data_IF_186000118924
#
_entry.id   IF_186000118924
#
_cell.length_a   1.000
_cell.length_b   1.000
_cell.length_c   1.000
_cell.angle_alpha   90.00
_cell.angle_beta   90.00
_cell.angle_gamma   90.00
#
_symmetry.space_group_name_H-M   'P 1'
#
loop_
_entity.id
_entity.type
_entity.pdbx_description
1 polymer ?
#
# COMPACT_ATOMS: atom_id res chain seq x y z
N UNK A 1 -4.67 -19.10 12.60
CA UNK A 1 -3.71 -19.87 12.21
C UNK A 1 -2.84 -20.45 13.22
N UNK A 2 -1.80 -20.13 13.27
CA UNK A 2 -0.49 -20.83 13.94
C UNK A 2 -0.89 -20.61 15.40
N UNK A 3 -1.52 -19.34 16.12
CA UNK A 3 -2.07 -19.43 17.30
C UNK A 3 -3.50 -19.93 17.75
N UNK A 4 -4.15 -20.37 17.11
CA UNK A 4 -5.16 -21.50 17.01
C UNK A 4 -4.76 -23.42 17.18
N UNK A 5 -3.60 -23.37 17.03
CA UNK A 5 -2.98 -23.96 16.93
C UNK A 5 -3.05 -25.17 15.88
N UNK A 6 -3.12 -24.38 14.93
CA UNK A 6 -2.93 -25.48 13.24
C UNK A 6 -2.22 -24.81 12.59
N UNK A 7 -1.90 -25.88 11.28
CA UNK A 7 -0.72 -25.57 10.41
C UNK A 7 -0.86 -24.47 10.05
N UNK A 8 0.32 -23.53 9.11
CA UNK A 8 0.43 -22.75 8.38
C UNK A 8 0.51 -22.50 6.88
N UNK A 9 0.39 -21.89 6.04
CA UNK A 9 0.82 -21.78 4.96
C UNK A 9 2.14 -21.30 4.72
N UNK A 10 2.73 -22.11 4.42
CA UNK A 10 4.23 -21.28 4.83
C UNK A 10 5.54 -22.49 4.95
N UNK A 11 6.63 -22.92 4.33
CA UNK A 11 7.72 -23.87 4.15
C UNK A 11 8.23 -23.93 5.59
N UNK A 12 7.86 -22.62 6.59
CA UNK A 12 8.64 -22.48 7.71
C UNK A 12 8.08 -21.26 8.50
N UNK A 13 7.05 -21.28 9.49
CA UNK A 13 7.02 -19.82 10.54
C UNK A 13 7.80 -20.02 11.83
N UNK A 14 7.98 -18.86 12.44
CA UNK A 14 8.44 -18.84 13.86
C UNK A 14 7.88 -17.06 13.92
N UNK A 15 6.84 -16.89 14.61
CA UNK A 15 6.29 -15.93 15.33
C UNK A 15 5.47 -16.01 16.69
N UNK A 16 5.87 -14.81 17.54
CA UNK A 16 5.41 -14.27 18.72
C UNK A 16 4.08 -14.19 19.03
N UNK A 17 3.17 -13.79 19.65
CA UNK A 17 1.69 -13.70 19.90
C UNK A 17 1.76 -12.18 19.55
N UNK A 18 0.43 -11.13 19.11
CA UNK A 18 0.51 -9.93 18.43
C UNK A 18 -1.41 -9.52 18.99
N UNK A 19 -0.91 -8.50 19.13
CA UNK A 19 -2.64 -8.21 19.03
C UNK A 19 -2.82 -7.34 17.27
N UNK A 20 -3.97 -7.60 16.54
CA UNK A 20 -4.02 -7.57 15.32
C UNK A 20 -4.73 -6.60 15.13
N UNK A 21 -4.26 -5.55 14.04
CA UNK A 21 -5.51 -4.31 14.02
C UNK A 21 -5.10 -4.53 12.56
N UNK A 22 -6.63 -4.34 11.66
CA UNK A 22 -6.62 -3.64 10.43
C UNK A 22 -7.40 -2.17 9.91
N UNK A 23 -6.99 -1.53 8.72
CA UNK A 23 -7.37 -0.37 8.40
C UNK A 23 -7.66 -0.98 7.21
N UNK A 24 -8.12 -2.08 6.38
CA UNK A 24 -8.41 -2.13 5.22
C UNK A 24 -10.35 -2.79 4.80
N UNK A 25 -10.34 -2.25 3.94
CA UNK A 25 -12.13 -1.74 3.35
C UNK A 25 -12.71 -1.27 4.64
N UNK A 26 -12.88 -0.14 5.17
CA UNK A 26 -13.45 0.76 5.94
C UNK A 26 -14.86 0.92 5.28
N UNK A 27 -15.85 0.06 5.28
CA UNK A 27 -17.07 0.02 4.50
C UNK A 27 -18.02 0.45 6.31
N UNK A 28 -18.32 1.71 6.18
CA UNK A 28 -19.18 2.02 6.79
C UNK A 28 -20.03 2.72 5.90
N UNK A 29 -21.79 2.59 6.62
CA UNK A 29 -22.76 2.84 5.63
C UNK A 29 -23.14 3.41 4.66
N UNK A 30 -23.43 3.24 3.70
CA UNK A 30 -24.39 4.00 2.14
C UNK A 30 -24.28 5.18 2.72
N UNK A 31 -24.26 6.31 3.20
CA UNK A 31 -24.40 7.82 2.70
C UNK A 31 -23.49 8.94 2.99
N UNK A 32 -22.65 9.28 1.53
CA UNK A 32 -22.25 9.98 1.43
C UNK A 32 -20.57 10.17 1.50
N UNK A 33 -20.02 10.48 1.07
CA UNK A 33 -17.87 10.26 0.49
C UNK A 33 -17.89 11.13 2.51
N UNK A 34 -18.53 11.93 3.11
CA UNK A 34 -18.16 12.70 4.03
C UNK A 34 -18.03 11.57 5.30
N UNK A 35 -18.67 10.63 5.32
CA UNK A 35 -18.68 9.13 6.33
C UNK A 35 -17.89 8.25 6.34
N UNK A 36 -16.77 7.78 4.92
CA UNK A 36 -16.22 7.42 4.35
C UNK A 36 -15.06 7.85 5.43
N UNK A 37 -14.77 8.98 4.90
CA UNK A 37 -13.68 9.96 5.54
C UNK A 37 -13.42 9.97 6.80
N UNK A 38 -14.29 10.23 7.62
CA UNK A 38 -14.85 10.26 8.93
C UNK A 38 -14.59 9.12 9.60
N UNK A 39 -14.70 7.90 8.91
CA UNK A 39 -15.20 6.55 9.41
C UNK A 39 -13.60 5.95 9.18
N UNK A 40 -12.83 6.40 8.23
CA UNK A 40 -11.62 6.16 7.98
C UNK A 40 -10.36 6.97 9.57
N UNK A 41 -10.84 8.07 9.50
CA UNK A 41 -9.77 8.72 10.48
C UNK A 41 -10.33 8.45 11.79
N UNK A 42 -11.91 7.80 12.27
CA UNK A 42 -12.04 6.85 13.31
C UNK A 42 -11.45 5.81 13.65
N UNK A 43 -11.10 5.21 12.42
CA UNK A 43 -10.28 3.62 12.71
C UNK A 43 -8.88 4.27 12.76
N UNK A 44 -8.01 4.92 11.99
CA UNK A 44 -6.85 5.03 12.31
C UNK A 44 -6.44 5.63 13.28
N UNK A 45 -7.53 6.65 14.16
CA UNK A 45 -7.23 6.69 15.26
C UNK A 45 -7.65 6.12 16.63
N UNK A 46 -8.11 5.14 15.90
CA UNK A 46 -8.48 3.86 16.94
C UNK A 46 -7.08 2.42 16.95
N UNK A 47 -6.55 2.73 15.70
CA UNK A 47 -5.06 1.84 15.52
C UNK A 47 -3.73 2.46 16.48
N UNK A 48 -3.84 3.62 16.46
CA UNK A 48 -2.60 4.95 16.79
C UNK A 48 -3.30 4.78 18.64
N UNK A 49 -4.31 4.82 19.18
CA UNK A 49 -4.34 4.58 20.42
C UNK A 49 -3.84 2.87 20.59
N UNK A 50 -4.33 2.09 20.02
CA UNK A 50 -3.70 0.49 19.91
C UNK A 50 -2.46 0.11 20.01
N UNK A 51 -1.63 0.96 19.19
CA UNK A 51 -0.32 1.15 19.06
C UNK A 51 0.48 1.74 20.60
N UNK A 52 -0.27 2.55 21.11
CA UNK A 52 0.06 3.65 22.03
C UNK A 52 0.30 2.47 24.09
N UNK A 53 -0.54 1.28 23.26
CA UNK A 53 -0.81 0.58 24.77
C UNK A 53 0.80 -0.69 24.95
N UNK A 54 0.88 -0.22 26.38
CA UNK A 54 2.36 -0.80 26.84
C UNK A 54 2.00 -2.37 27.46
N UNK A 55 0.65 -2.62 27.47
CA UNK A 55 0.05 -3.65 28.03
C UNK A 55 -0.37 -4.79 27.07
N UNK A 56 0.75 -5.79 27.06
CA UNK A 56 0.18 -6.88 26.57
C UNK A 56 1.31 -6.78 25.32
N UNK A 57 0.83 -8.04 24.71
CA UNK A 57 1.77 -7.97 23.21
C UNK A 57 1.88 -7.23 22.25
N UNK A 58 3.02 -6.52 21.03
CA UNK A 58 3.08 -6.02 20.47
C UNK A 58 2.09 -6.17 19.05
N UNK A 59 2.09 -4.36 18.53
CA UNK A 59 0.62 -4.32 17.76
C UNK A 59 1.50 -5.14 16.37
N UNK A 60 0.31 -5.98 15.83
CA UNK A 60 0.97 -6.01 14.23
C UNK A 60 -0.53 -5.23 13.32
N UNK A 61 -0.39 -4.41 12.56
CA UNK A 61 -1.05 -3.59 11.84
C UNK A 61 -0.97 -3.72 10.11
N UNK A 62 -2.31 -4.03 9.70
CA UNK A 62 -2.61 -4.02 8.00
C UNK A 62 -2.94 -2.89 8.12
N UNK A 63 -2.31 -1.73 6.80
CA UNK A 63 -3.23 -0.75 6.92
C UNK A 63 -3.34 -0.82 4.78
N UNK A 64 -4.63 -0.33 4.27
CA UNK A 64 -4.93 -0.59 3.14
C UNK A 64 -5.31 1.11 2.60
N UNK A 65 -3.94 1.67 1.96
CA UNK A 65 -4.06 3.42 2.06
C UNK A 65 -4.49 4.23 3.48
N UNK A 66 -4.14 5.15 3.58
CA UNK A 66 -4.46 6.08 4.33
C UNK A 66 -5.19 7.19 4.17
N UNK A 67 -5.92 8.01 4.58
CA UNK A 67 -7.11 9.56 4.52
C UNK A 67 -7.21 9.43 2.47
N UNK A 68 -7.82 8.12 2.58
CA UNK A 68 -8.76 7.99 1.32
C UNK A 68 -10.24 8.92 1.05
N UNK A 69 -10.49 9.63 -0.25
CA UNK A 69 -10.92 10.72 -0.09
C UNK A 69 -10.70 12.06 0.23
N UNK A 70 -9.28 12.60 0.50
CA UNK A 70 -9.08 13.81 0.42
C UNK A 70 -8.51 14.52 -0.49
N UNK A 71 -8.24 15.37 -1.10
CA UNK A 71 -6.98 15.97 -2.09
C UNK A 71 -5.34 15.08 -1.96
N UNK A 72 -5.10 15.00 -3.02
CA UNK A 72 -3.59 14.22 -2.65
C UNK A 72 -2.36 14.74 -1.97
N UNK A 73 -2.72 16.28 -1.81
CA UNK A 73 -1.67 17.05 -1.13
C UNK A 73 -1.90 16.85 0.42
N UNK A 74 -3.20 16.90 1.02
CA UNK A 74 -3.68 16.94 2.16
C UNK A 74 -3.47 15.26 2.81
N UNK A 75 -3.30 14.63 1.93
CA UNK A 75 -3.58 12.76 1.84
C UNK A 75 -1.89 12.92 2.04
N UNK A 76 -0.97 13.61 1.61
CA UNK A 76 0.23 13.21 1.21
C UNK A 76 1.03 13.80 2.74
N UNK A 77 0.37 14.56 3.20
CA UNK A 77 0.92 15.80 4.71
C UNK A 77 0.46 14.60 6.14
N UNK A 78 -0.53 13.92 5.34
CA UNK A 78 -1.36 13.54 6.63
C UNK A 78 -0.38 12.13 7.03
N UNK A 79 -0.54 11.48 5.88
CA UNK A 79 0.10 10.03 5.64
C UNK A 79 1.59 10.04 6.14
N UNK A 80 2.07 10.97 5.59
CA UNK A 80 3.53 11.41 6.50
C UNK A 80 3.58 11.75 7.97
N UNK A 81 2.84 12.39 8.27
CA UNK A 81 2.61 12.57 10.12
C UNK A 81 2.57 11.34 10.69
N UNK A 82 1.33 10.85 10.33
CA UNK A 82 0.92 9.58 10.47
C UNK A 82 2.06 8.31 10.78
N UNK A 83 2.88 8.12 9.65
CA UNK A 83 3.42 7.33 9.54
C UNK A 83 4.59 7.13 10.58
N UNK A 84 5.04 8.75 11.00
CA UNK A 84 5.89 9.31 11.85
C UNK A 84 5.73 8.69 13.07
N UNK A 85 4.60 9.10 13.49
CA UNK A 85 4.10 8.94 14.41
C UNK A 85 4.07 7.73 15.29
N UNK A 86 3.26 6.79 13.86
CA UNK A 86 3.27 5.55 14.12
C UNK A 86 4.60 4.37 14.49
N UNK A 87 5.54 5.25 13.40
CA UNK A 87 6.90 4.26 13.80
C UNK A 87 7.54 4.32 14.93
N UNK A 88 7.32 5.70 15.65
CA UNK A 88 7.60 5.60 17.50
C UNK A 88 7.22 4.73 18.49
N UNK A 89 5.88 4.15 17.65
CA UNK A 89 5.35 2.96 18.81
C UNK A 89 5.70 1.62 18.54
N UNK A 90 5.37 0.82 19.79
CA UNK A 90 5.30 -0.71 19.79
C UNK A 90 5.01 -1.42 18.79
N UNK A 91 5.46 -1.76 17.99
CA UNK A 91 4.95 -3.09 16.76
C UNK A 91 5.42 -3.08 15.34
N UNK A 92 4.78 -3.88 14.83
CA UNK A 92 5.30 -4.22 13.20
C UNK A 92 3.53 -4.00 12.62
N UNK A 93 4.66 -3.10 11.20
CA UNK A 93 2.89 -3.76 10.27
C UNK A 93 3.30 -3.25 8.72
N UNK A 94 2.52 -3.04 8.12
CA UNK A 94 2.39 -3.19 6.56
C UNK A 94 1.49 -2.09 5.84
N UNK A 95 1.35 -0.88 5.46
CA UNK A 95 1.05 0.33 4.94
C UNK A 95 0.98 -0.32 2.79
N UNK A 96 -0.15 -0.13 2.54
CA UNK A 96 -0.05 -0.41 1.09
C UNK A 96 -0.81 1.31 0.49
N UNK A 97 0.15 2.06 -0.24
CA UNK A 97 -0.34 2.92 -1.22
C UNK A 97 -0.31 2.43 -2.43
N UNK A 98 -0.80 3.68 -2.98
CA UNK A 98 -0.07 4.21 -4.92
C UNK A 98 0.45 6.09 -4.10
N UNK A 99 0.91 6.43 -3.21
CA UNK A 99 1.61 7.81 -3.12
C UNK A 99 2.96 7.33 -3.15
N UNK A 100 3.99 7.21 -4.43
CA UNK A 100 5.18 7.16 -4.68
C UNK A 100 5.74 7.74 -3.80
N UNK A 101 5.60 9.36 -3.30
CA UNK A 101 6.35 10.34 -2.90
C UNK A 101 6.15 9.74 -1.25
N UNK A 102 5.27 8.52 -0.79
CA UNK A 102 5.73 7.95 0.77
C UNK A 102 6.57 7.05 0.73
N UNK A 103 7.42 6.59 -0.45
CA UNK A 103 8.22 5.71 -0.04
C UNK A 103 10.19 6.74 -0.09
N UNK A 104 9.86 7.64 0.12
CA UNK A 104 10.73 8.83 0.40
C UNK A 104 11.18 8.62 2.25
N UNK A 105 10.41 8.22 2.57
CA UNK A 105 10.05 7.55 4.35
C UNK A 105 11.02 7.16 4.67
N UNK A 106 11.26 5.80 3.95
CA UNK A 106 12.12 4.84 3.90
C UNK A 106 13.44 5.55 4.88
N UNK A 107 13.92 6.34 4.05
CA UNK A 107 15.06 7.13 4.43
C UNK A 107 15.42 8.23 5.19
N UNK A 108 13.80 8.53 5.67
CA UNK A 108 13.97 8.96 7.32
C UNK A 108 13.91 8.32 8.47
N UNK A 109 12.99 7.21 8.16
CA UNK A 109 12.42 6.55 9.53
C UNK A 109 13.27 5.20 10.06
N UNK A 110 14.00 4.90 10.94
CA UNK A 110 14.42 3.74 10.88
C UNK A 110 13.48 2.52 11.17
N UNK A 111 14.01 1.51 10.56
CA UNK A 111 12.76 0.42 10.52
C UNK A 111 11.65 0.50 9.51
N UNK A 112 11.67 1.34 8.91
CA UNK A 112 10.63 1.51 7.67
C UNK A 112 11.08 0.80 6.32
N UNK A 113 10.56 0.22 5.51
CA UNK A 113 10.81 -0.67 4.37
C UNK A 113 10.16 -0.60 3.11
N UNK A 114 10.79 -0.04 1.64
CA UNK A 114 9.95 -0.31 0.82
C UNK A 114 9.92 -1.56 0.01
N UNK A 115 8.71 -2.04 -0.40
CA UNK A 115 8.23 -3.37 -1.06
C UNK A 115 7.64 -2.89 -1.83
N UNK A 116 7.46 -3.29 -2.96
CA UNK A 116 6.53 -3.44 -4.62
C UNK A 116 6.14 -5.04 -4.96
N UNK A 117 4.81 -4.87 -5.71
CA UNK A 117 4.58 -6.04 -6.79
C UNK A 117 4.99 -5.14 -8.49
N UNK A 118 4.81 -6.34 -9.33
CA UNK A 118 5.69 -5.66 -10.42
C UNK A 118 4.67 -6.22 -11.37
N UNK A 119 4.16 -5.51 -12.59
CA UNK A 119 3.32 -5.80 -13.33
C UNK A 119 4.46 -6.05 -14.79
N UNK A 120 3.84 -7.20 -15.66
CA UNK A 120 4.16 -6.53 -16.93
C UNK A 120 2.95 -6.47 -17.67
N UNK A 121 3.51 -5.96 -18.94
CA UNK A 121 2.54 -5.01 -19.85
C UNK A 121 3.13 -6.06 -21.19
N UNK A 122 2.72 -6.86 -21.83
CA UNK A 122 2.81 -7.63 -23.59
C UNK A 122 1.62 -6.49 -24.51
N UNK A 123 2.23 -5.99 -25.68
CA UNK A 123 1.52 -5.30 -26.32
C UNK A 123 1.63 -6.35 -27.67
N UNK A 124 0.07 -6.96 -27.87
CA UNK A 124 -0.27 -7.08 -28.91
C UNK A 124 -0.35 -8.85 -28.68
N UNK A 125 -0.63 -9.27 -27.41
CA UNK A 125 -0.41 -10.71 -27.00
C UNK A 125 -2.03 -11.32 -26.76
N UNK A 126 -2.92 -10.39 -26.86
CA UNK A 126 -4.35 -11.03 -27.19
C UNK A 126 -4.83 -11.38 -28.40
N UNK A 127 -5.33 -11.74 -28.97
CA UNK A 127 -5.76 -12.73 -29.89
C UNK A 127 -6.31 -11.59 -31.26
N UNK A 128 -6.96 -10.14 -30.28
CA UNK A 128 -7.58 -9.00 -30.53
C UNK A 128 -6.84 -8.07 -30.56
N UNK A 129 -5.56 -7.92 -30.49
CA UNK A 129 -4.97 -6.18 -30.87
C UNK A 129 -4.86 -5.62 -28.86
N UNK A 130 -5.49 -6.19 -27.71
CA UNK A 130 -5.55 -5.69 -26.58
C UNK A 130 -3.76 -6.23 -26.28
N UNK A 131 -2.99 -5.68 -25.05
CA UNK A 131 -2.16 -5.87 -24.54
C UNK A 131 -2.86 -6.74 -23.17
N UNK A 132 -1.48 -7.76 -23.20
CA UNK A 132 -1.92 -8.26 -21.97
C UNK A 132 -1.02 -8.02 -20.99
N UNK A 133 -1.78 -8.16 -19.57
CA UNK A 133 -1.45 -7.62 -18.25
C UNK A 133 -0.94 -8.64 -17.66
N UNK A 134 0.60 -8.74 -17.49
CA UNK A 134 0.47 -10.07 -15.94
C UNK A 134 1.33 -9.91 -14.29
N UNK A 135 0.72 -10.29 -14.13
CA UNK A 135 1.09 -10.61 -12.39
C UNK A 135 2.10 -11.72 -11.46
N UNK A 136 3.31 -11.29 -11.42
CA UNK A 136 3.52 -12.68 -10.60
C UNK A 136 3.47 -12.93 -9.17
N UNK A 137 2.95 -11.79 -8.66
CA UNK A 137 2.63 -12.05 -7.72
C UNK A 137 3.50 -11.76 -6.31
N UNK A 138 4.93 -11.45 -6.62
CA UNK A 138 5.97 -11.47 -6.51
C UNK A 138 6.14 -10.46 -5.04
N UNK A 139 6.71 -10.27 -3.87
CA UNK A 139 6.54 -9.01 -3.19
C UNK A 139 8.31 -9.28 -3.35
N UNK A 140 8.80 -8.06 -3.61
CA UNK A 140 10.04 -7.22 -3.97
C UNK A 140 10.50 -5.73 -3.04
N UNK A 141 11.87 -6.41 -2.60
CA UNK A 141 12.41 -4.72 -1.71
C UNK A 141 12.52 -3.35 -2.80
N UNK A 142 12.27 -2.57 -2.23
CA UNK A 142 12.21 -1.43 -2.85
C UNK A 142 11.11 -0.43 -3.08
N UNK A 143 11.23 0.76 -3.51
CA UNK A 143 9.79 1.15 -4.25
C UNK A 143 9.43 0.86 -5.74
N UNK A 144 8.40 0.96 -6.00
CA UNK A 144 7.80 0.71 -7.53
C UNK A 144 8.79 1.23 -8.50
N UNK A 145 10.00 0.75 -9.43
CA UNK A 145 10.23 1.51 -10.30
C UNK A 145 9.71 2.21 -11.48
N UNK A 146 8.38 1.06 -11.75
CA UNK A 146 7.72 1.78 -13.01
C UNK A 146 6.33 1.88 -12.73
N UNK A 147 5.41 3.04 -13.65
CA UNK A 147 4.11 3.27 -13.57
C UNK A 147 3.37 2.94 -14.47
N UNK A 148 3.09 1.64 -14.98
CA UNK A 148 2.48 1.38 -16.13
C UNK A 148 0.91 1.57 -16.51
N UNK A 149 0.30 2.29 -15.96
CA UNK A 149 -1.40 2.65 -16.09
C UNK A 149 -1.51 3.65 -17.50
N UNK A 150 -0.15 3.80 -17.66
CA UNK A 150 -0.17 4.93 -18.86
C UNK A 150 -0.38 3.48 -20.34
N UNK A 151 0.52 2.77 -20.16
CA UNK A 151 0.97 1.91 -20.79
C UNK A 151 -0.26 0.82 -21.09
N UNK A 152 -1.16 0.71 -20.24
CA UNK A 152 -2.20 0.34 -19.96
C UNK A 152 -3.68 1.15 -20.76
N UNK A 153 -3.70 2.24 -20.55
CA UNK A 153 -4.62 3.36 -20.83
C UNK A 153 -4.09 2.90 -22.92
N UNK A 154 -2.95 3.77 -22.90
CA UNK A 154 -2.61 3.23 -24.36
C UNK A 154 -3.25 2.04 -25.41
N UNK A 155 -2.94 1.16 -24.72
CA UNK A 155 -2.84 -0.24 -25.28
C UNK A 155 -4.52 -0.76 -25.00
N UNK A 156 -5.56 0.36 -24.20
CA UNK A 156 -7.23 -0.24 -24.46
C UNK A 156 -7.38 1.22 -25.08
N UNK A 157 -6.61 2.05 -26.20
CA UNK A 157 -6.96 2.53 -26.73
C UNK A 157 -7.29 3.94 -26.18
N UNK A 158 -7.48 3.89 -25.21
CA UNK A 158 -7.53 5.60 -24.32
C UNK A 158 -6.40 6.98 -24.96
N UNK A 159 -6.80 8.00 -24.75
CA UNK A 159 -5.62 8.68 -25.08
C UNK A 159 -4.86 9.42 -24.09
N UNK A 160 -3.91 9.08 -24.27
CA UNK A 160 -2.59 9.05 -23.49
C UNK A 160 -2.21 10.37 -23.91
N UNK A 161 -1.73 11.51 -23.28
CA UNK A 161 -1.21 12.69 -23.46
C UNK A 161 0.26 12.61 -24.05
N UNK A 162 0.90 11.71 -23.91
CA UNK A 162 1.96 11.55 -24.22
C UNK A 162 2.16 10.76 -25.81
N UNK A 163 3.52 11.73 -26.45
CA UNK A 163 4.17 11.82 -28.05
C UNK A 163 4.80 10.61 -28.11
N UNK A 164 3.92 9.66 -29.16
CA UNK A 164 4.45 8.53 -29.11
C UNK A 164 5.77 8.14 -29.41
N UNK A 165 6.27 7.21 -28.53
CA UNK A 165 7.85 6.78 -28.44
C UNK A 165 9.00 7.62 -27.39
N UNK A 166 7.99 7.90 -26.46
CA UNK A 166 9.52 7.91 -25.74
C UNK A 166 9.90 7.21 -24.58
N UNK A 167 10.66 6.35 -24.30
CA UNK A 167 11.28 5.49 -23.53
C UNK A 167 10.86 6.00 -22.16
N UNK A 168 10.28 5.17 -21.21
CA UNK A 168 10.75 5.42 -19.76
C UNK A 168 12.05 5.72 -19.41
N UNK A 169 12.03 6.82 -18.65
CA UNK A 169 13.85 7.68 -18.13
C UNK A 169 14.25 6.58 -17.72
N UNK A 170 15.23 5.92 -17.93
CA UNK A 170 16.08 5.12 -16.70
C UNK A 170 16.57 6.17 -15.65
N UNK A 171 15.74 5.37 -14.99
CA UNK A 171 16.61 6.21 -13.21
C UNK A 171 18.12 5.48 -13.11
N UNK A 172 19.21 6.45 -13.55
CA UNK A 172 20.48 6.21 -13.40
C UNK A 172 21.35 7.66 -13.44
N UNK A 173 20.88 7.69 -11.80
CA UNK A 173 21.98 8.31 -11.10
C UNK A 173 21.75 8.63 -9.79
#
# INVERSE_FOLDING_TARGET
LAFAGGPVDARALTAAPVRLFTCIDVTDSVTGGLSYFYAEVRRLRALMEAARRDDGPPLFYLIDEIFRGTNNRERLIGSRAYLRALADESGLGAVATHDLELTELAEEIAGLENYHFREQVEEGAAGDGEARMTFDYRLRRGPCPTTNALKIMRAAGLPTGGRDGEPAASASE
#
